data_IF_346593113973
#
_entry.id   IF_346593113973
#
_cell.length_a   1.000
_cell.length_b   1.000
_cell.length_c   1.000
_cell.angle_alpha   90.00
_cell.angle_beta   90.00
_cell.angle_gamma   90.00
#
_symmetry.space_group_name_H-M   'P 1'
#
loop_
_entity.id
_entity.type
_entity.pdbx_description
1 polymer ?
#
# COMPACT_ATOMS: atom_id res chain seq x y z
N UNK A 1 -4.87 -5.08 -9.94
CA UNK A 1 -3.90 -4.10 -9.86
C UNK A 1 -3.82 -3.69 -11.03
N UNK A 2 -3.19 -4.69 -12.27
CA UNK A 2 -3.44 -4.54 -13.44
C UNK A 2 -4.24 -4.02 -14.32
N UNK A 3 -5.23 -3.86 -14.02
CA UNK A 3 -6.45 -3.50 -14.68
C UNK A 3 -6.55 -2.25 -14.16
N UNK A 4 -6.18 -1.77 -13.52
CA UNK A 4 -6.54 -0.27 -12.54
C UNK A 4 -5.36 0.40 -13.31
N UNK A 5 -3.78 -0.22 -13.28
CA UNK A 5 -2.76 0.72 -14.22
C UNK A 5 -3.28 0.49 -15.88
N UNK A 6 -4.06 -0.50 -16.29
CA UNK A 6 -4.08 -0.07 -18.05
C UNK A 6 -5.24 0.65 -17.55
N UNK A 7 -6.24 0.99 -16.50
CA UNK A 7 -7.67 1.97 -16.95
C UNK A 7 -6.83 3.39 -16.23
N UNK A 8 -5.89 3.51 -15.78
CA UNK A 8 -5.29 4.87 -15.64
C UNK A 8 -4.62 5.54 -16.85
N UNK A 9 -3.85 4.33 -17.78
CA UNK A 9 -2.75 4.74 -18.32
C UNK A 9 -3.92 5.10 -20.13
N UNK A 10 -4.88 4.15 -20.18
CA UNK A 10 -5.65 4.39 -21.28
C UNK A 10 -6.21 6.12 -20.94
N UNK A 11 -6.85 6.20 -19.84
CA UNK A 11 -7.78 7.55 -19.60
C UNK A 11 -6.23 8.90 -19.99
N UNK A 12 -5.27 8.67 -19.46
CA UNK A 12 -4.04 9.67 -19.33
C UNK A 12 -3.31 9.48 -20.63
N UNK A 13 -3.61 8.46 -21.41
CA UNK A 13 -2.96 8.42 -23.00
C UNK A 13 -4.04 9.55 -23.97
N UNK A 14 -5.34 9.57 -23.42
CA UNK A 14 -6.17 10.91 -24.11
C UNK A 14 -5.83 11.86 -23.45
N UNK A 15 -5.17 12.88 -25.00
CA UNK A 15 -5.41 14.52 -24.77
C UNK A 15 -5.94 15.41 -24.37
N UNK A 16 -6.95 14.81 -24.28
CA UNK A 16 -8.46 16.24 -24.09
C UNK A 16 -8.41 15.57 -22.38
N UNK A 17 -7.29 14.79 -21.85
CA UNK A 17 -7.02 14.93 -20.23
C UNK A 17 -5.34 14.69 -20.35
N UNK A 18 -4.78 14.38 -20.69
CA UNK A 18 -3.26 14.59 -20.03
C UNK A 18 -2.59 14.27 -21.68
N UNK A 19 -3.07 12.99 -22.39
CA UNK A 19 -1.73 12.57 -23.65
C UNK A 19 -0.43 12.72 -23.42
N UNK A 20 -0.12 11.66 -21.99
CA UNK A 20 1.33 11.31 -21.93
C UNK A 20 1.25 9.87 -20.96
N UNK A 21 1.93 8.70 -20.97
CA UNK A 21 2.51 7.96 -20.19
C UNK A 21 2.42 8.38 -18.81
N UNK A 22 2.09 7.95 -17.88
CA UNK A 22 2.29 7.86 -16.13
C UNK A 22 3.27 7.17 -15.40
N UNK A 23 3.79 7.44 -14.16
CA UNK A 23 4.62 6.60 -13.64
C UNK A 23 3.29 6.23 -12.82
N UNK A 24 3.28 4.75 -12.22
CA UNK A 24 2.35 4.39 -11.26
C UNK A 24 3.03 2.97 -10.39
N UNK A 25 3.16 3.41 -8.67
CA UNK A 25 3.53 2.76 -7.84
C UNK A 25 2.02 2.11 -7.49
N UNK A 26 1.82 0.75 -7.60
CA UNK A 26 0.52 -0.33 -7.05
C UNK A 26 0.58 -1.41 -5.77
N UNK A 27 0.03 -1.06 -4.84
CA UNK A 27 0.25 -1.58 -3.64
C UNK A 27 -1.77 -2.16 -3.58
N UNK A 28 -1.25 -3.59 -3.27
CA UNK A 28 -2.54 -4.58 -3.08
C UNK A 28 -3.06 -4.37 -1.37
N UNK A 29 -3.73 -3.90 -1.34
CA UNK A 29 -4.51 -4.10 0.24
C UNK A 29 -5.70 -4.81 0.54
N UNK A 30 -5.53 -5.95 1.57
CA UNK A 30 -6.48 -6.94 1.28
C UNK A 30 -7.52 -7.37 2.70
N UNK A 31 -7.54 -6.29 3.42
CA UNK A 31 -8.01 -6.17 5.03
C UNK A 31 -8.81 -4.57 5.18
N UNK A 32 -9.85 -4.81 6.60
CA UNK A 32 -10.34 -3.87 6.89
C UNK A 32 -9.36 -3.62 8.11
N UNK A 33 -9.60 -2.38 8.39
CA UNK A 33 -9.02 -2.40 10.17
C UNK A 33 -9.15 -3.78 11.13
N UNK A 34 -10.53 -4.33 10.86
CA UNK A 34 -10.71 -5.14 11.73
C UNK A 34 -10.37 -6.36 10.98
N UNK A 35 -9.76 -6.40 10.62
CA UNK A 35 -9.23 -7.74 9.60
C UNK A 35 -10.25 -8.60 8.96
N UNK A 36 -11.43 -7.65 8.11
CA UNK A 36 -12.13 -8.37 7.15
C UNK A 36 -11.78 -8.23 5.52
N UNK A 37 -11.76 -9.19 5.02
CA UNK A 37 -11.90 -9.52 3.61
C UNK A 37 -12.31 -7.90 2.67
N UNK A 38 -11.41 -7.52 1.93
CA UNK A 38 -11.49 -6.18 1.38
C UNK A 38 -10.05 -5.68 0.52
N UNK A 39 -10.37 -6.36 -0.82
CA UNK A 39 -9.42 -6.07 -2.41
C UNK A 39 -9.53 -4.76 -2.47
N UNK A 40 -8.23 -4.05 -2.08
CA UNK A 40 -8.57 -2.91 -3.03
C UNK A 40 -6.99 -2.65 -3.25
N UNK A 41 -6.90 -1.66 -4.35
CA UNK A 41 -5.44 -1.55 -5.23
C UNK A 41 -5.34 0.13 -4.57
N UNK A 42 -4.05 0.52 -3.61
CA UNK A 42 -3.72 1.94 -3.84
C UNK A 42 -2.44 2.14 -5.22
N UNK A 43 -2.57 3.23 -5.33
CA UNK A 43 -1.46 3.77 -6.30
C UNK A 43 -1.17 5.22 -6.08
N UNK A 44 0.19 5.02 -6.12
CA UNK A 44 1.12 6.84 -6.43
C UNK A 44 1.13 6.69 -7.91
N UNK A 45 0.74 7.89 -8.40
CA UNK A 45 0.96 8.23 -9.52
C UNK A 45 1.89 9.41 -9.84
N UNK A 46 2.26 9.43 -10.81
CA UNK A 46 3.14 10.81 -11.13
C UNK A 46 2.05 11.93 -11.38
N UNK A 47 2.18 13.35 -11.43
CA UNK A 47 1.67 14.27 -11.43
C UNK A 47 1.93 15.14 -12.63
N UNK A 48 1.54 14.25 -13.85
CA UNK A 48 2.07 14.12 -15.35
C UNK A 48 2.24 13.26 -15.53
N UNK A 49 3.15 12.71 -17.07
CA UNK A 49 3.66 11.91 -17.59
C UNK A 49 4.19 12.19 -18.55
N UNK A 50 5.12 11.12 -19.54
CA UNK A 50 5.81 11.32 -20.79
C UNK A 50 5.10 11.61 -21.98
N UNK A 51 5.54 12.25 -22.90
CA UNK A 51 4.72 11.79 -24.50
C UNK A 51 5.55 10.98 -24.58
N UNK A 52 4.60 10.39 -25.94
CA UNK A 52 4.85 8.81 -26.59
C UNK A 52 6.52 9.12 -27.35
N UNK A 53 6.86 10.11 -27.35
CA UNK A 53 8.08 10.16 -28.43
C UNK A 53 9.48 10.11 -26.84
N UNK A 54 8.79 9.98 -25.89
CA UNK A 54 9.79 10.45 -24.58
C UNK A 54 10.19 12.10 -24.60
N UNK A 55 9.89 12.85 -25.53
CA UNK A 55 10.94 14.09 -25.18
C UNK A 55 10.46 15.62 -24.61
N UNK A 56 9.06 15.09 -24.28
CA UNK A 56 8.35 16.46 -23.22
C UNK A 56 7.69 15.60 -22.04
N UNK A 57 7.58 16.29 -21.04
CA UNK A 57 6.95 15.86 -19.70
C UNK A 57 5.97 16.40 -19.95
N UNK A 58 4.50 16.49 -19.65
CA UNK A 58 3.17 17.28 -19.72
C UNK A 58 2.71 17.03 -18.72
N UNK A 59 2.81 18.04 -17.78
CA UNK A 59 2.05 18.93 -16.78
C UNK A 59 0.83 18.08 -16.88
N UNK A 60 -0.06 17.83 -15.40
CA UNK A 60 -1.72 18.09 -15.67
C UNK A 60 -2.23 19.40 -15.96
N UNK A 61 -3.56 19.60 -16.65
CA UNK A 61 -4.05 20.96 -17.15
C UNK A 61 -4.43 21.88 -15.67
N UNK A 62 -4.83 20.47 -14.81
CA UNK A 62 -5.45 21.04 -13.74
C UNK A 62 -4.38 20.68 -12.44
N UNK A 63 -4.05 21.59 -11.51
CA UNK A 63 -2.67 21.49 -10.77
C UNK A 63 -3.25 20.22 -9.70
N UNK A 64 -4.73 19.79 -9.36
CA UNK A 64 -4.68 19.08 -8.88
C UNK A 64 -5.64 17.53 -9.50
N UNK A 65 -5.69 17.59 -10.79
CA UNK A 65 -6.75 16.92 -11.16
C UNK A 65 -5.92 15.84 -12.77
N UNK A 66 -5.86 14.82 -12.42
CA UNK A 66 -5.12 14.33 -13.90
C UNK A 66 -5.96 13.59 -14.27
N UNK A 67 -7.07 13.02 -14.17
CA UNK A 67 -8.06 12.25 -14.61
C UNK A 67 -9.14 12.35 -14.35
N UNK A 68 -10.75 12.37 -15.05
CA UNK A 68 -11.50 12.23 -14.40
C UNK A 68 -11.73 10.46 -13.70
N UNK A 69 -12.31 11.07 -12.01
CA UNK A 69 -12.61 9.59 -11.36
C UNK A 69 -13.88 8.95 -12.00
N UNK A 70 -14.73 9.00 -12.11
CA UNK A 70 -15.99 8.46 -12.84
C UNK A 70 -15.56 7.84 -14.05
N UNK A 71 -15.15 8.60 -14.77
CA UNK A 71 -15.03 7.87 -16.81
C UNK A 71 -13.41 6.97 -16.09
N UNK A 72 -12.47 7.03 -15.15
CA UNK A 72 -11.64 6.08 -14.62
C UNK A 72 -12.32 5.02 -13.76
N UNK A 73 -13.66 4.44 -13.26
CA UNK A 73 -13.91 4.08 -12.28
C UNK A 73 -15.06 2.63 -13.79
N UNK A 74 -15.65 3.78 -14.58
CA UNK A 74 -16.15 2.89 -15.54
C UNK A 74 -15.07 1.64 -16.52
N UNK A 75 -14.14 2.16 -16.96
CA UNK A 75 -12.76 2.00 -17.95
C UNK A 75 -12.28 0.88 -16.48
N UNK A 76 -12.11 0.82 -15.21
CA UNK A 76 -11.44 0.26 -14.56
C UNK A 76 -12.40 -1.26 -14.25
N UNK A 77 -13.64 -1.08 -13.95
CA UNK A 77 -14.50 -1.93 -13.99
C UNK A 77 -14.51 -2.92 -15.14
N UNK A 78 -14.91 -2.00 -16.97
CA UNK A 78 -14.41 -2.58 -17.80
C UNK A 78 -12.99 -3.63 -17.77
N UNK A 79 -12.12 -2.70 -17.28
CA UNK A 79 -10.67 -3.95 -18.04
C UNK A 79 -11.20 -5.07 -16.84
N UNK A 80 -11.36 -5.03 -15.51
CA UNK A 80 -11.36 -6.07 -14.34
C UNK A 80 -11.97 -6.82 -14.89
N UNK A 81 -13.19 -6.53 -15.72
CA UNK A 81 -14.68 -7.78 -16.60
C UNK A 81 -13.52 -8.61 -17.07
N UNK A 82 -13.00 -7.60 -18.23
CA UNK A 82 -12.39 -8.16 -19.29
C UNK A 82 -11.17 -9.13 -18.87
N UNK A 83 -10.39 -8.93 -17.52
CA UNK A 83 -9.17 -9.86 -17.07
C UNK A 83 -9.94 -11.18 -16.73
N UNK A 84 -11.10 -10.90 -16.19
CA UNK A 84 -11.97 -12.39 -15.39
C UNK A 84 -12.16 -13.24 -16.35
N UNK A 85 -12.63 -12.65 -17.51
CA UNK A 85 -13.60 -13.27 -18.69
C UNK A 85 -12.13 -13.91 -19.29
N UNK A 86 -11.07 -13.35 -19.02
CA UNK A 86 -9.77 -14.39 -20.28
C UNK A 86 -9.10 -15.13 -19.33
N UNK A 87 -9.34 -14.92 -18.00
CA UNK A 87 -8.84 -16.09 -16.87
C UNK A 87 -9.99 -17.25 -16.79
N UNK A 88 -10.95 -17.10 -17.26
CA UNK A 88 -12.54 -18.48 -17.25
C UNK A 88 -12.77 -18.14 -15.99
N UNK A 89 -13.08 -16.78 -15.20
CA UNK A 89 -13.27 -16.81 -13.91
C UNK A 89 -14.43 -15.57 -13.94
N UNK A 90 -15.13 -14.98 -14.76
CA UNK A 90 -16.05 -14.33 -15.06
C UNK A 90 -17.27 -15.06 -14.40
N UNK A 91 -17.70 -16.17 -15.02
CA UNK A 91 -18.68 -17.03 -14.38
C UNK A 91 -18.68 -17.21 -12.57
N UNK A 92 -17.75 -16.88 -12.34
CA UNK A 92 -17.43 -16.75 -11.14
C UNK A 92 -17.92 -15.63 -9.94
N UNK A 93 -18.16 -14.94 -11.00
CA UNK A 93 -18.72 -13.52 -10.03
C UNK A 93 -20.30 -13.56 -10.37
N UNK A 94 -21.04 -12.90 -9.19
CA UNK A 94 -22.30 -12.34 -9.20
C UNK A 94 -22.39 -11.36 -10.15
N UNK A 95 -23.51 -11.69 -11.37
CA UNK A 95 -23.88 -10.72 -12.02
C UNK A 95 -24.09 -9.58 -11.50
N UNK A 96 -24.75 -8.96 -10.35
CA UNK A 96 -24.91 -7.59 -9.62
C UNK A 96 -23.89 -7.16 -9.33
N UNK A 97 -22.35 -7.51 -9.40
CA UNK A 97 -20.96 -6.45 -8.89
C UNK A 97 -21.20 -5.67 -9.92
N UNK A 98 -21.63 -5.98 -11.03
CA UNK A 98 -21.27 -5.66 -13.07
C UNK A 98 -22.13 -4.25 -13.12
N UNK A 99 -23.62 -4.63 -12.03
CA UNK A 99 -24.50 -3.45 -12.16
C UNK A 99 -24.32 -2.48 -11.18
N UNK A 100 -23.21 -2.54 -10.75
CA UNK A 100 -23.42 -1.47 -9.57
C UNK A 100 -21.92 -0.51 -9.67
N UNK A 101 -22.37 0.80 -9.45
CA UNK A 101 -21.40 1.79 -9.81
C UNK A 101 -20.17 1.22 -8.85
N UNK A 102 -18.93 1.39 -9.80
CA UNK A 102 -17.55 1.18 -9.04
C UNK A 102 -17.20 2.33 -8.54
N UNK A 103 -16.05 2.48 -7.49
CA UNK A 103 -15.75 3.82 -7.18
C UNK A 103 -13.89 3.52 -7.26
N UNK A 104 -13.39 4.46 -8.17
CA UNK A 104 -12.27 4.84 -7.97
C UNK A 104 -11.70 6.15 -6.92
N UNK A 105 -11.12 6.70 -6.36
CA UNK A 105 -11.22 7.78 -5.85
C UNK A 105 -9.59 8.14 -6.01
N UNK A 106 -9.53 9.65 -6.65
CA UNK A 106 -8.18 10.11 -6.36
C UNK A 106 -7.64 11.35 -6.22
N UNK A 107 -6.62 11.48 -5.23
CA UNK A 107 -6.49 12.84 -4.43
C UNK A 107 -4.90 13.53 -4.91
N UNK A 108 -4.95 14.49 -5.14
CA UNK A 108 -3.71 15.18 -5.09
C UNK A 108 -2.46 15.18 -4.03
N UNK A 109 -1.44 14.56 -4.40
CA UNK A 109 -0.57 14.01 -2.75
C UNK A 109 0.47 15.42 -2.47
N UNK A 110 0.24 16.55 -3.32
CA UNK A 110 1.36 17.27 -3.19
C UNK A 110 2.92 16.52 -3.70
N UNK A 111 4.55 16.89 -3.30
CA UNK A 111 5.28 16.07 -3.27
C UNK A 111 5.15 14.71 -3.07
N UNK A 112 4.33 13.88 -2.31
CA UNK A 112 3.97 12.61 -2.06
C UNK A 112 4.49 12.20 -1.42
N UNK A 113 5.85 12.99 -0.06
CA UNK A 113 6.44 12.30 1.11
C UNK A 113 5.53 11.51 1.50
N UNK A 114 4.04 12.45 2.55
CA UNK A 114 3.34 12.03 3.20
C UNK A 114 2.77 10.88 2.51
N UNK A 115 2.38 10.62 1.37
CA UNK A 115 1.91 9.50 0.86
C UNK A 115 2.72 8.24 0.79
N UNK A 116 4.16 8.40 0.33
CA UNK A 116 4.98 7.32 0.52
C UNK A 116 5.18 6.59 1.89
N UNK A 117 5.10 7.79 3.03
CA UNK A 117 5.01 6.95 4.48
C UNK A 117 4.03 6.64 5.02
N UNK A 118 2.83 6.56 4.49
CA UNK A 118 1.41 6.34 4.67
C UNK A 118 1.89 4.75 3.89
N UNK A 119 1.91 4.76 2.59
CA UNK A 119 2.10 3.66 1.65
C UNK A 119 3.30 2.39 2.59
N UNK A 120 4.08 3.12 2.75
CA UNK A 120 5.34 2.40 3.46
C UNK A 120 5.01 1.67 4.77
N UNK A 121 3.94 1.64 5.50
CA UNK A 121 3.14 1.22 6.84
C UNK A 121 2.26 0.26 6.39
N UNK A 122 1.88 0.37 5.04
CA UNK A 122 0.92 -0.63 4.16
C UNK A 122 2.27 -1.84 3.76
N UNK A 123 2.93 -1.60 3.51
CA UNK A 123 3.99 -2.95 3.15
C UNK A 123 4.38 -3.48 4.13
N UNK A 124 5.30 -3.31 5.32
CA UNK A 124 5.65 -3.97 6.18
C UNK A 124 4.72 -4.26 6.84
N UNK A 125 3.72 -3.81 7.53
CA UNK A 125 2.20 -4.15 8.12
C UNK A 125 1.10 -5.10 7.38
N UNK A 126 1.34 -6.09 7.77
CA UNK A 126 0.15 -7.20 7.42
C UNK A 126 -1.14 -6.57 8.48
N UNK A 127 -2.00 -7.57 7.93
CA UNK A 127 -3.77 -7.46 8.62
C UNK A 127 -3.66 -6.50 10.08
N UNK A 128 -2.71 -7.69 10.73
CA UNK A 128 -2.62 -6.28 12.12
C UNK A 128 -1.29 -6.24 12.89
N UNK A 129 -1.27 -5.50 13.72
CA UNK A 129 0.26 -5.35 14.61
C UNK A 129 -0.27 -5.92 15.96
N UNK A 130 1.01 -6.64 16.66
CA UNK A 130 0.73 -6.92 18.10
C UNK A 130 0.50 -5.69 19.02
N UNK A 131 0.21 -4.71 18.65
CA UNK A 131 -0.03 -3.61 20.06
C UNK A 131 -1.38 -3.59 19.39
N UNK A 132 -2.00 -4.66 18.83
CA UNK A 132 -3.55 -3.51 18.61
C UNK A 132 -4.15 -5.55 19.25
N UNK A 133 -3.18 -7.07 19.57
CA UNK A 133 -4.01 -7.52 20.12
C UNK A 133 -4.15 -7.38 21.59
N UNK A 134 -5.24 -6.92 22.49
CA UNK A 134 -5.46 -6.96 23.81
C UNK A 134 -5.14 -8.26 24.59
N UNK A 135 -5.46 -9.52 23.90
CA UNK A 135 -5.51 -10.13 25.01
C UNK A 135 -5.44 -11.32 24.00
N UNK A 136 -4.72 -12.82 24.60
CA UNK A 136 -5.27 -14.06 23.73
C UNK A 136 -5.26 -15.19 24.96
N UNK A 137 -6.01 -16.03 24.58
CA UNK A 137 -6.78 -17.28 26.00
C UNK A 137 -6.63 -18.34 25.20
N UNK A 138 -6.85 -19.91 25.72
CA UNK A 138 -7.33 -20.79 25.10
C UNK A 138 -8.04 -21.53 23.83
N UNK A 139 -8.81 -19.98 24.06
CA UNK A 139 -9.82 -20.01 22.97
C UNK A 139 -10.29 -18.75 22.14
N UNK A 140 -9.78 -17.80 22.80
CA UNK A 140 -9.99 -16.36 21.86
C UNK A 140 -9.18 -15.57 22.10
N UNK A 141 -9.51 -14.38 20.80
CA UNK A 141 -8.21 -13.49 20.53
C UNK A 141 -9.06 -11.99 20.35
N UNK A 142 -8.82 -11.37 21.40
CA UNK A 142 -9.52 -9.96 21.24
C UNK A 142 -8.22 -8.94 20.91
N UNK A 143 -9.14 -8.18 20.10
CA UNK A 143 -7.94 -7.17 19.60
C UNK A 143 -8.71 -5.85 19.50
N UNK A 144 -8.20 -4.62 19.34
CA UNK A 144 -8.85 -3.37 19.45
C UNK A 144 -8.74 -2.81 17.91
N UNK A 145 -9.72 -1.99 17.29
CA UNK A 145 -9.41 -1.86 15.72
C UNK A 145 -10.38 0.33 15.95
N UNK A 146 -9.32 1.00 14.91
CA UNK A 146 -10.35 2.27 15.04
C UNK A 146 -11.49 1.89 13.94
N UNK A 147 -12.65 2.16 14.32
CA UNK A 147 -13.47 2.23 13.39
C UNK A 147 -13.51 3.24 12.32
N UNK A 148 -13.99 2.98 10.92
CA UNK A 148 -13.79 4.23 9.75
C UNK A 148 -15.20 5.00 9.78
N UNK A 149 -15.91 4.17 9.87
CA UNK A 149 -17.10 5.45 9.99
C UNK A 149 -17.11 6.45 11.55
N UNK A 150 -17.02 5.75 12.50
CA UNK A 150 -17.34 6.70 14.25
C UNK A 150 -16.21 7.03 14.34
N UNK A 151 -14.68 6.95 13.83
CA UNK A 151 -13.60 6.88 14.27
C UNK A 151 -13.30 6.98 15.81
N UNK A 152 -14.34 5.89 16.05
CA UNK A 152 -13.65 5.39 17.97
C UNK A 152 -13.02 3.99 17.87
N UNK A 153 -12.66 3.86 18.98
CA UNK A 153 -11.68 2.65 19.35
C UNK A 153 -12.72 1.71 19.56
N UNK A 154 -13.38 0.76 18.59
CA UNK A 154 -13.77 -0.79 18.96
C UNK A 154 -12.95 -1.79 19.28
N UNK A 155 -13.77 -2.88 19.91
CA UNK A 155 -13.38 -4.29 19.93
C UNK A 155 -13.79 -5.46 19.24
N UNK A 156 -13.31 -6.28 19.02
CA UNK A 156 -13.26 -7.60 18.36
C UNK A 156 -13.12 -8.78 19.40
N UNK A 157 -13.83 -9.64 19.58
CA UNK A 157 -13.07 -11.28 19.94
C UNK A 157 -13.71 -11.96 18.89
N UNK A 158 -12.87 -12.73 18.79
CA UNK A 158 -12.86 -14.44 17.61
C UNK A 158 -12.27 -15.16 18.48
N UNK A 159 -13.26 -16.45 17.78
CA UNK A 159 -11.81 -17.91 18.39
C UNK A 159 -11.14 -17.53 17.75
N UNK A 160 -10.05 -18.71 18.67
CA UNK A 160 -8.14 -18.80 17.77
C UNK A 160 -8.21 -19.11 15.90
N UNK A 161 -9.46 -20.06 16.05
CA UNK A 161 -9.30 -20.44 14.70
C UNK A 161 -9.78 -19.41 13.55
N UNK A 162 -11.03 -18.60 14.13
CA UNK A 162 -11.68 -17.55 13.20
C UNK A 162 -10.32 -16.74 12.84
N UNK A 163 -9.85 -15.92 13.93
CA UNK A 163 -8.76 -14.92 14.18
C UNK A 163 -7.43 -16.04 12.83
N UNK A 164 -7.55 -16.81 12.89
CA UNK A 164 -6.15 -17.68 11.99
C UNK A 164 -6.60 -17.16 10.44
N UNK A 165 -8.12 -17.87 10.31
CA UNK A 165 -8.79 -17.91 9.32
C UNK A 165 -8.72 -16.52 8.50
N UNK A 166 -9.13 -15.36 8.95
CA UNK A 166 -9.12 -14.05 8.81
C UNK A 166 -8.01 -13.79 8.23
N UNK A 167 -6.48 -13.61 9.56
CA UNK A 167 -5.49 -13.18 8.96
C UNK A 167 -4.61 -13.85 7.57
N UNK A 168 -4.78 -15.42 7.85
CA UNK A 168 -4.41 -16.20 6.13
C UNK A 168 -4.98 -15.76 4.53
N UNK A 169 -6.13 -14.77 4.96
CA UNK A 169 -6.72 -13.97 3.64
C UNK A 169 -5.94 -13.39 3.30
N UNK A 170 -5.03 -12.44 4.31
CA UNK A 170 -4.43 -11.82 3.39
C UNK A 170 -2.61 -12.02 3.37
N UNK A 171 -2.81 -13.11 3.78
CA UNK A 171 -1.45 -13.83 3.22
C UNK A 171 -1.18 -14.23 1.53
N UNK A 172 -0.51 -13.51 0.92
CA UNK A 172 -0.30 -13.81 -0.92
C UNK A 172 0.19 -15.05 -0.86
N UNK A 173 -0.31 -15.87 -2.26
CA UNK A 173 -0.02 -17.03 -2.83
C UNK A 173 1.47 -16.79 -2.87
N UNK A 174 2.40 -17.80 -2.87
CA UNK A 174 3.64 -18.11 -3.35
C UNK A 174 3.57 -17.38 -4.91
N UNK A 175 4.76 -16.19 -5.35
CA UNK A 175 4.75 -15.77 -6.58
C UNK A 175 3.87 -14.59 -6.96
N UNK A 176 2.82 -14.68 -5.88
CA UNK A 176 2.48 -13.26 -5.77
C UNK A 176 2.53 -12.06 -5.18
N UNK A 177 3.11 -10.89 -5.90
CA UNK A 177 3.29 -9.61 -5.43
C UNK A 177 2.70 -8.89 -4.81
N UNK A 178 2.83 -8.01 -3.85
CA UNK A 178 2.05 -7.18 -3.36
C UNK A 178 1.95 -5.83 -3.79
N UNK A 179 3.35 -5.45 -4.09
CA UNK A 179 4.10 -4.33 -4.98
C UNK A 179 4.05 -4.37 -6.44
N UNK A 180 3.70 -3.83 -7.09
CA UNK A 180 3.77 -3.65 -8.95
C UNK A 180 4.20 -1.93 -9.38
N UNK A 181 5.22 -1.92 -10.14
CA UNK A 181 5.33 -0.88 -11.01
C UNK A 181 5.01 -0.75 -12.25
N UNK A 182 4.24 0.34 -12.68
CA UNK A 182 3.32 0.63 -14.50
C UNK A 182 3.81 1.76 -14.85
N UNK A 183 4.01 1.51 -16.09
CA UNK A 183 4.37 3.21 -16.91
C UNK A 183 5.75 3.43 -16.97
N UNK A 184 6.02 4.83 -16.45
CA UNK A 184 7.31 5.16 -16.33
C UNK A 184 8.02 4.28 -15.46
N UNK A 185 7.57 3.91 -14.30
CA UNK A 185 7.94 2.73 -12.80
C UNK A 185 8.13 1.35 -13.29
N UNK A 186 7.89 0.86 -14.52
CA UNK A 186 7.88 -0.47 -14.71
C UNK A 186 9.52 -0.66 -15.19
N UNK A 187 9.92 -1.79 -14.72
CA UNK A 187 11.38 -2.08 -14.44
C UNK A 187 11.81 -2.19 -16.07
N UNK A 188 11.17 -2.48 -16.90
CA UNK A 188 10.91 -2.91 -18.54
C UNK A 188 11.07 -1.15 -18.82
N UNK A 189 10.78 -0.05 -18.41
CA UNK A 189 10.62 1.58 -18.91
C UNK A 189 11.84 2.06 -18.38
N UNK A 190 12.92 1.39 -17.68
CA UNK A 190 14.33 2.24 -17.24
C UNK A 190 14.61 3.63 -18.16
N UNK A 191 14.86 3.65 -19.45
CA UNK A 191 14.99 4.63 -20.31
C UNK A 191 14.88 6.10 -20.43
N UNK A 192 12.78 5.56 -20.11
CA UNK A 192 11.97 6.59 -19.73
C UNK A 192 11.40 7.47 -18.69
N UNK A 193 12.48 6.29 -17.76
CA UNK A 193 12.93 6.71 -15.94
C UNK A 193 13.57 8.06 -16.47
N UNK A 194 14.96 7.78 -16.90
CA UNK A 194 16.03 8.64 -16.36
C UNK A 194 15.68 9.72 -17.76
N UNK A 195 15.00 9.42 -18.62
CA UNK A 195 14.35 10.62 -19.57
C UNK A 195 13.35 11.69 -18.72
N UNK A 196 12.85 11.07 -18.17
CA UNK A 196 11.40 11.55 -17.04
C UNK A 196 12.28 12.41 -15.95
N UNK A 197 13.06 11.83 -15.68
CA UNK A 197 14.51 12.31 -14.10
C UNK A 197 14.89 13.87 -14.89
N UNK A 198 15.93 13.39 -16.10
CA UNK A 198 16.27 14.73 -16.61
C UNK A 198 15.11 15.91 -16.98
N UNK A 199 13.82 15.66 -17.43
CA UNK A 199 12.47 16.88 -18.13
C UNK A 199 12.59 17.34 -17.15
N UNK A 200 12.41 16.46 -15.72
CA UNK A 200 11.85 17.36 -14.70
C UNK A 200 13.03 18.10 -13.56
N UNK A 201 12.68 19.25 -13.17
CA UNK A 201 13.67 20.09 -12.62
C UNK A 201 14.36 19.05 -11.47
N UNK A 202 15.39 19.26 -11.26
CA UNK A 202 15.74 18.50 -10.22
C UNK A 202 15.44 19.38 -8.79
N UNK A 203 14.91 18.52 -8.41
CA UNK A 203 13.86 18.55 -6.80
C UNK A 203 15.61 18.47 -6.19
N UNK A 204 16.22 19.69 -5.45
CA UNK A 204 16.95 19.55 -4.37
C UNK A 204 17.06 18.58 -3.43
N UNK A 205 17.78 18.01 -3.22
CA UNK A 205 17.27 16.71 -2.33
C UNK A 205 17.14 16.81 -1.36
N UNK A 206 15.36 16.19 -0.56
CA UNK A 206 14.82 16.91 0.13
C UNK A 206 15.75 17.12 1.40
N UNK A 207 15.80 18.40 1.97
CA UNK A 207 16.70 18.59 3.01
C UNK A 207 17.43 17.22 3.65
N UNK A 208 18.17 16.52 3.89
CA UNK A 208 18.65 15.41 3.79
C UNK A 208 17.56 14.94 4.60
N UNK A 209 16.98 13.53 4.22
CA UNK A 209 16.04 13.06 4.99
C UNK A 209 16.40 13.29 6.29
N UNK A 210 15.24 14.03 7.71
CA UNK A 210 16.19 14.42 8.41
C UNK A 210 16.04 13.34 9.27
N UNK A 211 16.68 12.34 9.76
CA UNK A 211 16.99 11.22 10.94
C UNK A 211 16.60 11.80 11.83
N UNK A 212 16.03 12.92 12.28
CA UNK A 212 15.20 13.06 13.12
C UNK A 212 14.22 11.71 12.84
N UNK A 213 14.50 10.82 12.90
CA UNK A 213 14.15 9.57 14.27
C UNK A 213 13.65 10.76 15.37
N UNK A 214 13.02 10.35 15.74
CA UNK A 214 11.98 10.96 17.11
C UNK A 214 12.92 11.23 17.92
N UNK A 215 13.26 12.81 18.03
CA UNK A 215 15.04 12.54 18.68
C UNK A 215 15.40 11.71 19.51
N UNK A 216 16.42 10.97 18.52
CA UNK A 216 17.01 10.17 19.38
C UNK A 216 17.12 10.21 20.90
N UNK A 217 16.58 9.73 21.44
CA UNK A 217 16.54 10.24 23.01
C UNK A 217 17.47 9.64 23.36
N UNK A 218 18.56 10.83 23.30
CA UNK A 218 19.92 10.57 24.08
C UNK A 218 19.49 9.74 25.17
N UNK A 219 20.34 8.42 25.16
CA UNK A 219 20.58 7.55 26.05
C UNK A 219 20.75 8.74 27.01
N UNK A 220 19.96 9.19 28.13
CA UNK A 220 20.01 9.59 29.48
C UNK A 220 20.15 8.37 29.45
N UNK A 221 21.87 8.02 29.71
CA UNK A 221 22.37 6.97 30.44
C UNK A 221 21.66 6.65 31.96
N UNK A 222 20.65 6.04 31.99
CA UNK A 222 19.69 5.09 32.47
C UNK A 222 20.38 4.08 32.53
N UNK A 223 21.61 3.83 33.06
CA UNK A 223 22.02 2.06 32.98
C UNK A 223 20.84 1.55 32.91
N UNK A 224 21.12 0.53 31.62
CA UNK A 224 19.63 -0.18 31.01
C UNK A 224 19.32 -1.11 32.47
N UNK A 225 18.02 -0.75 32.61
CA UNK A 225 17.33 -1.51 33.58
C UNK A 225 16.85 -2.74 33.08
N UNK A 226 18.35 -3.55 32.68
CA UNK A 226 17.92 -5.13 32.57
C UNK A 226 16.82 -5.79 33.07
N UNK A 227 15.93 -6.42 31.89
CA UNK A 227 14.69 -7.01 32.27
C UNK A 227 14.84 -7.89 33.54
N UNK A 228 14.45 -8.20 34.41
CA UNK A 228 13.97 -9.37 35.34
C UNK A 228 13.29 -10.30 34.80
N UNK A 229 13.72 -11.40 34.42
CA UNK A 229 13.23 -12.92 34.11
C UNK A 229 11.37 -12.72 34.38
N UNK A 230 10.81 -12.98 33.03
CA UNK A 230 9.46 -12.75 32.83
C UNK A 230 8.81 -13.85 33.55
N UNK A 231 9.50 -15.09 34.19
CA UNK A 231 8.96 -16.30 34.33
C UNK A 231 9.04 -16.33 36.18
N UNK A 232 9.84 -16.16 36.57
CA UNK A 232 10.61 -16.21 38.33
C UNK A 232 10.79 -14.30 38.82
N UNK A 233 10.61 -13.52 37.93
CA UNK A 233 10.90 -11.92 38.48
C UNK A 233 11.84 -11.83 39.19
N UNK A 234 12.91 -13.12 39.58
CA UNK A 234 14.52 -12.99 40.10
C UNK A 234 15.34 -12.47 39.09
N UNK A 235 16.01 -11.79 39.37
CA UNK A 235 17.54 -11.90 39.12
C UNK A 235 17.13 -10.90 38.05
N UNK A 236 18.45 -10.30 37.04
CA UNK A 236 18.52 -9.63 36.13
C UNK A 236 18.91 -10.23 34.57
N UNK A 237 18.76 -10.19 33.34
CA UNK A 237 18.73 -10.80 32.80
C UNK A 237 20.07 -9.64 31.57
N UNK A 238 20.95 -10.28 31.51
CA UNK A 238 22.00 -9.47 30.29
C UNK A 238 22.24 -10.46 29.28
N UNK A 239 22.56 -9.63 28.50
CA UNK A 239 22.80 -9.37 26.90
C UNK A 239 24.05 -10.55 27.13
N UNK A 240 24.22 -11.37 26.46
CA UNK A 240 25.12 -12.30 26.02
C UNK A 240 25.51 -12.75 24.85
N UNK A 241 24.97 -11.85 23.91
CA UNK A 241 25.24 -12.07 22.44
C UNK A 241 24.20 -11.56 21.61
N UNK A 242 24.26 -11.73 20.40
CA UNK A 242 23.60 -11.66 19.29
C UNK A 242 23.50 -12.80 18.66
N UNK A 243 22.33 -13.27 18.23
CA UNK A 243 22.11 -15.06 17.58
C UNK A 243 22.21 -14.09 16.13
N UNK A 244 23.13 -15.03 15.02
CA UNK A 244 22.61 -14.74 13.32
C UNK A 244 21.56 -15.31 12.98
N UNK A 245 20.78 -14.57 12.20
CA UNK A 245 19.92 -15.50 11.27
C UNK A 245 20.08 -16.11 10.41
N UNK A 246 19.90 -17.64 11.15
CA UNK A 246 19.51 -18.87 9.63
C UNK A 246 18.67 -18.42 8.99
N UNK A 247 18.64 -18.59 7.87
CA UNK A 247 17.86 -18.41 6.90
C UNK A 247 17.35 -19.76 6.94
N UNK A 248 16.00 -19.95 6.75
CA UNK A 248 15.25 -20.99 6.93
C UNK A 248 15.19 -21.54 5.34
N UNK A 249 15.50 -23.10 5.30
CA UNK A 249 15.80 -23.69 4.25
C UNK A 249 14.27 -23.23 3.01
#
# INVERSE_FOLDING_TARGET
MKAAADALQKLAADPRYLGARLGALAVLHTWTRAMLFHPHVHMLVTAGGLTSDGQTWIEPKYSKFLVPDPALSIIFRAKFCDGLKKAGLLSHSPVSVWKKNWVVHSQHAGRGDMVLDYLARYLFRIAISNSRIESIDNSTVRFRYRDNRSQQIRRVTLTGVEFIARFLQHVLPRGATKVRNYGIFSPSSKSMLARACQLLPQLSPPAEFSSTLPPAIEPTLTVPVWPTCPLCRTGTLVLIGPVERSRSP
#
